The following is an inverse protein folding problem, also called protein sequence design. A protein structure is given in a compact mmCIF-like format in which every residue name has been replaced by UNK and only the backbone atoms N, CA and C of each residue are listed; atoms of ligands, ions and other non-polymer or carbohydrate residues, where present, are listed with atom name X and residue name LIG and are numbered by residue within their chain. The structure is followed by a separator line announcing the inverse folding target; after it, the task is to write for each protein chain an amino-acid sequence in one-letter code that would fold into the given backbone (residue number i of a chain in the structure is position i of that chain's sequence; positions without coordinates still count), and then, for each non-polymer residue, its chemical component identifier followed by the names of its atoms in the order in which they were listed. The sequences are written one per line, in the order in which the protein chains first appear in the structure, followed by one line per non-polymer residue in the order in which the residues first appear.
data_IF_253280434522
#
_entry.id   IF_253280434522
#
_cell.length_a   1.000
_cell.length_b   1.000
_cell.length_c   1.000
_cell.angle_alpha   90.00
_cell.angle_beta   90.00
_cell.angle_gamma   90.00
#
_symmetry.space_group_name_H-M   'P 1'
#
loop_
_entity.id
_entity.type
_entity.pdbx_description
1 polymer ?
#
# COMPACT_ATOMS: atom_id res chain seq x y z
N UNK A 1 -7.10 26.08 16.73
CA UNK A 1 -6.67 25.91 15.30
C UNK A 1 -5.94 24.71 15.35
N UNK A 2 -6.09 23.58 14.94
CA UNK A 2 -5.20 22.35 15.25
C UNK A 2 -5.85 21.42 13.75
N UNK A 3 -5.58 21.38 12.59
CA UNK A 3 -6.05 20.50 11.83
C UNK A 3 -4.79 20.13 10.68
N UNK A 4 -4.03 19.34 11.38
CA UNK A 4 -2.72 18.93 11.13
C UNK A 4 -2.20 17.38 11.59
N UNK A 5 -2.99 16.93 11.43
CA UNK A 5 -3.02 15.30 11.59
C UNK A 5 -3.11 14.49 10.85
N UNK A 6 -4.03 14.88 9.24
CA UNK A 6 -4.77 14.12 7.89
C UNK A 6 -3.92 13.90 7.19
N UNK A 7 -2.50 14.28 7.04
CA UNK A 7 -1.65 14.21 5.93
C UNK A 7 -0.20 13.50 6.33
N UNK A 8 -1.18 11.77 6.68
CA UNK A 8 -0.11 10.62 6.50
C UNK A 8 -0.40 10.35 5.10
N UNK A 9 -0.46 10.69 4.09
CA UNK A 9 0.28 10.10 2.87
C UNK A 9 -0.51 8.92 2.60
N UNK A 10 -2.16 9.02 2.00
CA UNK A 10 -2.69 7.64 1.29
C UNK A 10 -2.07 7.70 0.24
N UNK A 11 -0.76 7.25 -0.26
CA UNK A 11 0.31 6.27 -1.37
C UNK A 11 -0.61 5.80 -1.78
N UNK A 12 -0.95 5.42 -3.09
CA UNK A 12 -1.88 4.48 -3.72
C UNK A 12 -0.88 3.78 -4.24
N UNK A 13 -0.47 2.43 -2.80
CA UNK A 13 -0.12 1.29 -3.46
C UNK A 13 -0.85 1.26 -4.34
N UNK A 14 -0.35 0.28 -6.03
CA UNK A 14 -1.32 -0.28 -6.97
C UNK A 14 -0.32 -1.59 -6.93
N UNK A 15 -1.03 -2.74 -5.86
CA UNK A 15 -0.18 -3.73 -5.76
C UNK A 15 -0.89 -4.86 -6.28
N UNK A 16 -0.61 -5.27 -7.52
CA UNK A 16 -1.14 -6.74 -7.82
C UNK A 16 -1.19 -7.81 -6.99
N UNK A 17 -2.46 -8.21 -6.20
CA UNK A 17 -3.04 -8.92 -5.39
C UNK A 17 -3.74 -10.26 -5.89
N UNK A 18 -3.14 -11.44 -5.66
CA UNK A 18 -4.67 -12.62 -5.79
C UNK A 18 -4.90 -12.96 -4.83
N UNK A 19 -6.32 -13.13 -5.06
CA UNK A 19 -6.91 -13.89 -3.72
C UNK A 19 -7.47 -15.33 -4.23
N UNK A 20 -6.62 -15.73 -2.67
CA UNK A 20 -7.15 -17.38 -3.13
C UNK A 20 -7.97 -17.02 -2.11
N UNK A 21 -9.34 -17.79 -2.62
CA UNK A 21 -10.63 -18.37 -2.04
C UNK A 21 -10.74 -19.82 -1.80
N UNK A 22 -11.08 -20.88 -1.19
CA UNK A 22 -11.24 -22.10 -1.04
C UNK A 22 -10.21 -22.68 -2.11
N UNK A 23 -10.92 -22.96 -3.42
CA UNK A 23 -9.83 -23.82 -4.42
C UNK A 23 -9.92 -23.28 -5.83
N UNK A 24 -10.56 -21.45 -5.34
CA UNK A 24 -9.88 -20.53 -6.68
C UNK A 24 -9.49 -19.18 -6.25
N UNK A 25 -8.64 -18.86 -7.41
CA UNK A 25 -7.52 -18.00 -7.47
C UNK A 25 -8.50 -16.54 -8.47
N UNK A 26 -8.04 -15.64 -7.76
CA UNK A 26 -8.60 -14.55 -8.46
C UNK A 26 -7.56 -13.39 -8.62
N UNK A 27 -7.70 -13.29 -9.83
CA UNK A 27 -6.37 -12.50 -10.42
C UNK A 27 -6.48 -10.93 -10.78
N UNK A 28 -7.46 -10.76 -10.24
CA UNK A 28 -8.22 -9.23 -10.65
C UNK A 28 -8.15 -8.36 -9.72
N UNK A 29 -7.42 -8.39 -8.16
CA UNK A 29 -7.49 -7.41 -7.32
C UNK A 29 -6.29 -6.45 -7.24
N UNK A 30 -6.16 -5.40 -6.59
CA UNK A 30 -5.59 -4.48 -6.44
C UNK A 30 -5.37 -3.98 -5.06
N UNK A 31 -4.21 -3.92 -4.55
CA UNK A 31 -4.26 -3.78 -2.87
C UNK A 31 -3.89 -1.88 -3.45
N UNK A 32 -4.89 -1.42 -1.96
CA UNK A 32 -4.67 -0.25 -2.04
C UNK A 32 -4.69 -0.30 -0.32
N UNK A 33 -4.39 1.14 0.21
CA UNK A 33 -4.38 1.82 1.20
C UNK A 33 -4.20 0.44 2.27
N UNK A 34 -2.67 0.11 2.09
CA UNK A 34 -2.12 -0.63 2.65
C UNK A 34 -1.95 -0.35 4.50
N UNK A 35 -1.74 -0.81 5.48
CA UNK A 35 -2.27 -0.74 6.91
C UNK A 35 -1.34 -2.01 7.44
N UNK A 36 -0.75 -1.98 8.93
CA UNK A 36 -0.18 -2.91 9.68
C UNK A 36 -1.20 -3.88 9.91
N UNK A 37 -2.87 -3.50 9.99
CA UNK A 37 -3.59 -4.15 9.94
C UNK A 37 -4.59 -5.13 9.00
N UNK A 38 -4.26 -4.41 7.79
CA UNK A 38 -4.74 -5.08 7.04
C UNK A 38 -5.18 -3.99 5.75
N UNK A 39 -5.82 -4.26 4.10
CA UNK A 39 -5.46 -3.33 3.26
C UNK A 39 -6.94 -3.54 2.53
N UNK A 40 -7.28 -2.96 1.67
CA UNK A 40 -8.68 -2.22 0.71
C UNK A 40 -8.04 -3.34 0.08
N UNK A 41 -8.90 -4.57 -1.20
CA UNK A 41 -8.59 -4.74 -2.41
C UNK A 41 -9.84 -3.91 -3.38
N UNK A 42 -9.44 -2.97 -4.32
CA UNK A 42 -10.08 -2.90 -5.46
C UNK A 42 -10.27 -3.84 -6.38
N UNK A 43 -11.40 -4.17 -6.91
CA UNK A 43 -11.67 -5.81 -7.24
C UNK A 43 -13.32 -5.21 -8.26
N UNK A 44 -13.12 -5.21 -9.32
CA UNK A 44 -14.42 -5.46 -10.24
C UNK A 44 -15.28 -6.95 -10.31
N UNK A 45 -15.76 -7.08 -9.83
CA UNK A 45 -17.00 -8.04 -10.19
C UNK A 45 -16.61 -9.39 -9.27
N UNK A 46 -16.16 -9.35 -7.96
CA UNK A 46 -16.03 -9.98 -7.05
C UNK A 46 -16.92 -9.76 -5.81
N UNK A 47 -17.79 -10.12 -5.09
CA UNK A 47 -17.63 -9.99 -3.50
C UNK A 47 -17.64 -10.95 -2.79
N UNK A 48 -16.71 -10.66 -1.95
CA UNK A 48 -16.80 -12.02 -1.11
C UNK A 48 -17.36 -11.51 0.20
N UNK A 49 -18.04 -12.08 1.24
CA UNK A 49 -19.05 -12.01 2.11
C UNK A 49 -18.45 -11.26 3.41
N UNK A 50 -18.58 -10.44 4.52
CA UNK A 50 -18.17 -10.28 5.67
C UNK A 50 -17.55 -11.62 6.48
N UNK A 51 -16.78 -11.84 6.82
CA UNK A 51 -16.04 -12.93 7.86
C UNK A 51 -15.59 -13.96 6.80
N UNK A 52 -15.44 -14.03 5.66
CA UNK A 52 -14.80 -14.80 4.71
C UNK A 52 -13.33 -14.67 4.60
N UNK A 53 -12.55 -16.13 5.47
CA UNK A 53 -11.01 -16.12 5.27
C UNK A 53 -10.52 -16.29 3.68
N UNK A 54 -9.39 -15.69 3.44
CA UNK A 54 -8.77 -15.49 2.24
C UNK A 54 -7.50 -15.43 2.46
N UNK A 55 -6.65 -16.37 1.07
CA UNK A 55 -5.63 -15.69 1.73
C UNK A 55 -4.60 -14.98 0.12
N UNK A 56 -4.40 -13.57 0.84
CA UNK A 56 -3.86 -12.90 -0.28
C UNK A 56 -2.22 -13.13 -0.68
N UNK A 57 -2.47 -13.39 -2.23
CA UNK A 57 -0.80 -13.79 -2.23
C UNK A 57 -0.24 -12.60 -3.28
N UNK A 58 0.98 -11.86 -2.71
CA UNK A 58 1.56 -10.86 -3.10
C UNK A 58 2.78 -11.45 -4.11
N UNK A 59 2.94 -10.89 -5.30
CA UNK A 59 4.46 -11.24 -6.01
C UNK A 59 4.93 -9.97 -6.05
N UNK A 60 6.52 -10.29 -5.88
CA UNK A 60 7.44 -9.29 -6.40
C UNK A 60 8.55 -9.78 -6.81
N UNK A 61 8.99 -9.35 -7.67
CA UNK A 61 10.08 -10.02 -8.63
C UNK A 61 11.06 -10.52 -7.88
N UNK A 62 11.45 -10.87 -6.46
CA UNK A 62 12.15 -12.09 -5.87
C UNK A 62 11.30 -12.32 -4.74
N UNK A 63 10.32 -12.18 -4.39
CA UNK A 63 9.41 -12.29 -3.47
C UNK A 63 7.81 -12.99 -3.42
N UNK A 64 7.90 -13.75 -2.82
CA UNK A 64 6.17 -14.40 -2.71
C UNK A 64 5.88 -14.21 -1.48
N UNK A 65 4.67 -13.63 -1.03
CA UNK A 65 3.91 -13.57 0.31
C UNK A 65 2.20 -13.71 0.18
N UNK A 66 2.16 -14.92 1.20
CA UNK A 66 1.22 -14.93 1.16
C UNK A 66 0.68 -15.26 2.74
N UNK A 67 -0.70 -14.27 2.33
CA UNK A 67 -1.19 -13.05 4.16
C UNK A 67 -2.40 -13.66 3.86
N UNK A 68 -2.58 -14.70 5.57
CA UNK A 68 -4.24 -14.88 5.31
C UNK A 68 -4.93 -13.77 6.23
N UNK A 69 -5.96 -13.17 5.43
CA UNK A 69 -6.70 -12.31 5.89
C UNK A 69 -8.10 -12.63 6.06
N UNK A 70 -8.68 -11.66 6.62
CA UNK A 70 -10.47 -11.83 6.75
C UNK A 70 -11.42 -10.71 6.32
N UNK A 71 -12.32 -10.79 5.37
CA UNK A 71 -13.25 -9.79 4.91
C UNK A 71 -13.65 -9.24 6.28
N UNK A 72 -13.54 -7.73 6.15
CA UNK A 72 -14.38 -7.34 7.23
C UNK A 72 -15.74 -6.58 6.98
N UNK A 73 -14.88 -6.04 5.70
CA UNK A 73 -16.47 -4.85 5.03
C UNK A 73 -16.37 -5.10 3.31
N UNK A 74 -17.48 -4.95 2.68
CA UNK A 74 -17.36 -5.10 1.39
C UNK A 74 -18.43 -3.69 0.73
N UNK A 75 -17.65 -3.31 -0.24
CA UNK A 75 -18.16 -2.28 -1.03
C UNK A 75 -18.72 -2.23 -2.40
N UNK A 76 -19.19 -1.29 -3.40
CA UNK A 76 -19.26 -1.70 -5.00
C UNK A 76 -18.15 -1.25 -5.70
N UNK A 77 -16.87 -1.19 -4.94
CA UNK A 77 -16.10 -1.34 -5.54
C UNK A 77 -14.86 -1.70 -5.35
N UNK A 78 -15.10 -2.79 -4.45
CA UNK A 78 -14.07 -3.74 -3.76
C UNK A 78 -14.06 -4.21 -2.13
N UNK A 79 -13.57 -4.81 -1.72
CA UNK A 79 -13.50 -5.38 -0.13
C UNK A 79 -12.40 -5.15 1.25
N UNK A 80 -12.82 -4.81 2.38
CA UNK A 80 -11.56 -4.44 3.06
C UNK A 80 -11.04 -5.74 3.81
N UNK A 81 -10.17 -5.91 3.87
CA UNK A 81 -9.73 -7.48 4.72
C UNK A 81 -8.37 -6.52 6.07
N UNK A 82 -8.85 -7.56 6.78
CA UNK A 82 -7.70 -7.59 7.91
C UNK A 82 -6.76 -8.68 8.32
N UNK A 83 -5.60 -8.52 8.02
CA UNK A 83 -4.96 -10.12 8.25
C UNK A 83 -4.59 -10.31 9.93
N UNK A 84 -4.93 -11.38 9.43
CA UNK A 84 -4.85 -12.47 10.46
C UNK A 84 -3.24 -12.46 11.98
N UNK A 85 -2.39 -12.44 10.61
CA UNK A 85 -0.70 -12.36 11.48
C UNK A 85 -0.08 -10.63 10.88
N UNK A 86 0.93 -10.30 11.76
CA UNK A 86 1.45 -9.22 11.56
C UNK A 86 2.70 -10.12 10.20
N UNK A 87 2.58 -9.06 9.18
CA UNK A 87 3.75 -9.26 8.13
C UNK A 87 4.64 -8.21 8.31
N UNK A 88 5.40 -8.00 9.21
CA UNK A 88 6.30 -7.13 9.56
C UNK A 88 7.50 -6.68 7.78
N UNK A 89 7.66 -7.93 7.36
CA UNK A 89 8.22 -7.96 6.31
C UNK A 89 7.51 -7.75 5.37
N UNK A 90 6.54 -8.14 4.71
CA UNK A 90 5.58 -7.52 3.46
C UNK A 90 5.47 -6.10 3.68
N UNK A 91 5.61 -5.51 5.04
CA UNK A 91 4.70 -4.13 5.03
C UNK A 91 6.62 -3.20 4.63
N UNK A 92 7.45 -3.51 5.25
CA UNK A 92 8.69 -3.21 4.61
C UNK A 92 9.09 -3.14 3.53
N UNK A 93 8.80 -4.20 2.47
CA UNK A 93 9.27 -4.46 1.32
C UNK A 93 8.17 -3.52 0.53
N UNK A 94 7.06 -2.85 1.25
CA UNK A 94 5.91 -2.12 0.25
C UNK A 94 6.53 -1.03 0.25
N UNK A 95 6.83 -0.63 1.95
CA UNK A 95 7.29 0.58 2.26
C UNK A 95 8.48 0.95 1.68
N UNK A 96 9.84 -0.30 1.06
CA UNK A 96 10.74 0.03 0.94
C UNK A 96 10.85 -0.07 -0.96
N UNK A 97 9.99 -0.33 -1.80
CA UNK A 97 9.94 -0.06 -3.25
C UNK A 97 9.26 1.51 -3.19
N UNK A 98 8.91 2.06 -2.57
CA UNK A 98 8.21 3.39 -2.67
C UNK A 98 9.34 4.03 -2.56
N UNK A 99 10.22 3.81 -1.78
CA UNK A 99 11.72 4.96 -1.71
C UNK A 99 12.98 4.65 -2.72
N UNK A 100 12.60 4.69 -4.26
CA UNK A 100 13.41 4.83 -4.73
C UNK A 100 13.78 6.25 -4.25
N UNK A 101 14.78 6.50 -3.78
CA UNK A 101 15.38 8.05 -3.05
C UNK A 101 15.16 8.38 -4.01
N UNK A 102 14.40 9.39 -4.21
CA UNK A 102 15.15 10.75 -5.19
C UNK A 102 15.76 11.38 -4.72
N UNK A 103 16.75 12.12 -6.20
CA UNK A 103 18.03 12.46 -5.47
C UNK A 103 17.31 13.77 -5.00
N UNK A 104 17.81 14.48 -3.47
CA UNK A 104 17.93 15.50 -3.67
C UNK A 104 18.64 16.66 -4.22
N UNK A 105 17.92 17.20 -4.96
CA UNK A 105 18.47 17.84 -6.03
C UNK A 105 18.64 19.27 -4.81
N UNK A 106 19.22 19.75 -4.60
CA UNK A 106 19.66 21.00 -3.69
C UNK A 106 19.11 22.14 -4.39
N UNK A 107 17.62 22.48 -4.39
CA UNK A 107 17.60 23.94 -4.94
C UNK A 107 18.39 24.81 -4.58
N UNK A 108 19.05 25.81 -5.49
CA UNK A 108 20.12 26.39 -5.13
C UNK A 108 19.51 27.68 -4.07
N UNK A 109 20.83 27.61 -3.10
CA UNK A 109 20.75 28.98 -2.34
C UNK A 109 21.56 30.08 -2.99
N UNK A 110 21.01 30.95 -3.65
CA UNK A 110 21.06 31.89 -4.20
C UNK A 110 22.09 32.85 -3.19
N UNK A 111 23.06 33.12 -3.43
CA UNK A 111 24.46 34.19 -2.80
C UNK A 111 25.25 34.86 -3.36
N UNK A 112 24.53 35.88 -4.40
CA UNK A 112 25.48 37.01 -5.05
C UNK A 112 25.48 37.42 -3.18
N UNK A 113 26.74 37.85 -3.22
CA UNK A 113 27.36 39.38 -2.27
C UNK A 113 27.84 40.62 -3.58
N UNK A 114 27.18 41.60 -3.94
CA UNK A 114 27.82 42.93 -4.60
C UNK A 114 29.05 43.43 -3.22
N UNK A 115 29.48 44.38 -3.44
CA UNK A 115 30.07 45.46 -3.28
C UNK A 115 31.22 45.50 -2.18
N UNK A 116 32.47 45.51 -2.27
CA UNK A 116 33.18 46.38 -1.67
C UNK A 116 34.87 46.35 -2.65
N UNK A 117 35.55 46.98 -2.84
CA UNK A 117 35.77 48.90 -3.02
C UNK A 117 37.35 48.62 -3.38
N UNK A 118 37.66 50.09 -4.11
CA UNK A 118 38.75 50.68 -5.11
C UNK A 118 39.99 50.50 -4.12
#
# INVERSE_FOLDING_TARGET
MNVEQCYRTRRASDIEVQIQYRNRRFHSARGRHLSDQGMYLEISNLTLPTGTQVVLEVRDMDHEWRIPATVVHQDDTGIGVMFRDAHPEFLQANTESLSSPMPLTTFGTKTGPGLSAA
#
